data_IF_572880485803
#
_entry.id   IF_572880485803
#
_cell.length_a   1.000
_cell.length_b   1.000
_cell.length_c   1.000
_cell.angle_alpha   90.00
_cell.angle_beta   90.00
_cell.angle_gamma   90.00
#
_symmetry.space_group_name_H-M   'P 1'
#
loop_
_entity.id
_entity.type
_entity.pdbx_description
1 polymer ?
#
# COMPACT_ATOMS: atom_id res chain seq x y z
N UNK A 1 19.46 7.73 -29.61
CA UNK A 1 18.43 6.12 -29.51
C UNK A 1 18.07 6.86 -27.58
N UNK A 2 17.05 7.15 -27.80
CA UNK A 2 16.25 7.38 -26.30
C UNK A 2 16.02 6.02 -25.58
N UNK A 3 16.76 6.12 -24.44
CA UNK A 3 16.36 5.16 -23.04
C UNK A 3 16.17 5.69 -23.07
N UNK A 4 14.19 5.15 -23.15
CA UNK A 4 12.88 5.97 -21.90
C UNK A 4 12.96 4.72 -21.16
N UNK A 5 13.69 5.28 -19.87
CA UNK A 5 13.89 5.29 -18.52
C UNK A 5 12.46 5.02 -17.78
N UNK A 6 11.75 3.69 -18.20
CA UNK A 6 10.68 3.49 -17.58
C UNK A 6 10.11 3.66 -16.08
N UNK A 7 9.73 4.46 -16.25
CA UNK A 7 9.42 5.43 -14.14
C UNK A 7 8.71 3.74 -13.44
N UNK A 8 9.66 3.84 -12.54
CA UNK A 8 8.90 2.50 -11.38
C UNK A 8 8.23 3.04 -10.68
N UNK A 9 7.03 2.39 -10.37
CA UNK A 9 5.84 3.05 -9.40
C UNK A 9 6.04 2.64 -7.72
N UNK A 10 5.97 1.35 -7.68
CA UNK A 10 6.12 0.82 -6.40
C UNK A 10 6.78 -0.48 -6.61
N UNK A 11 7.61 -1.27 -5.48
CA UNK A 11 8.43 -1.98 -5.23
C UNK A 11 8.10 -2.80 -3.67
N UNK A 12 7.51 -3.88 -4.23
CA UNK A 12 7.72 -4.54 -2.36
C UNK A 12 8.26 -5.78 -1.85
N UNK A 13 9.04 -6.24 -0.98
CA UNK A 13 9.18 -7.46 -0.34
C UNK A 13 8.14 -8.21 -0.23
N UNK A 14 8.21 -9.61 -0.11
CA UNK A 14 7.38 -10.63 0.70
C UNK A 14 7.79 -10.49 1.69
N UNK A 15 6.81 -11.23 2.66
CA UNK A 15 6.65 -11.04 4.48
C UNK A 15 8.20 -11.54 4.70
N UNK A 16 9.01 -12.96 4.17
CA UNK A 16 10.40 -13.16 4.76
C UNK A 16 11.42 -12.37 4.27
N UNK A 17 11.55 -11.55 3.12
CA UNK A 17 12.58 -10.85 1.92
C UNK A 17 13.20 -11.94 1.38
N UNK A 18 12.47 -12.92 1.02
CA UNK A 18 13.33 -13.72 -0.24
C UNK A 18 12.76 -13.57 -1.33
N UNK A 19 11.91 -12.30 -1.19
CA UNK A 19 11.41 -11.88 -3.15
C UNK A 19 10.92 -10.80 -2.84
N UNK A 20 11.43 -9.75 -3.69
CA UNK A 20 11.06 -8.24 -4.46
C UNK A 20 10.12 -8.39 -5.67
N UNK A 21 9.11 -7.65 -5.62
CA UNK A 21 8.19 -7.23 -6.34
C UNK A 21 8.04 -5.83 -6.72
N UNK A 22 8.38 -5.45 -8.31
CA UNK A 22 8.44 -3.82 -8.87
C UNK A 22 7.90 -3.99 -9.71
N UNK A 23 6.80 -2.65 -10.22
CA UNK A 23 5.83 -2.23 -11.24
C UNK A 23 6.61 -1.20 -11.77
N UNK A 24 6.02 -0.93 -13.27
CA UNK A 24 6.55 0.10 -13.72
C UNK A 24 5.51 0.52 -15.30
N UNK A 25 5.98 1.59 -15.21
CA UNK A 25 5.21 1.99 -16.53
C UNK A 25 4.97 1.33 -17.86
N UNK A 26 6.59 0.23 -18.05
CA UNK A 26 6.33 -0.79 -19.02
C UNK A 26 5.18 -1.78 -19.29
N UNK A 27 4.34 -1.41 -18.17
CA UNK A 27 3.06 -2.45 -18.16
C UNK A 27 3.76 -3.76 -17.77
N UNK A 28 4.54 -3.70 -17.19
CA UNK A 28 5.76 -5.36 -16.18
C UNK A 28 5.47 -4.99 -15.33
N UNK A 29 5.25 -6.57 -14.36
CA UNK A 29 5.64 -6.77 -12.90
C UNK A 29 7.18 -7.72 -13.13
N UNK A 30 8.15 -7.30 -12.15
CA UNK A 30 9.31 -8.09 -12.72
C UNK A 30 9.42 -8.41 -11.01
N UNK A 31 9.58 -9.94 -10.73
CA UNK A 31 9.70 -10.65 -9.70
C UNK A 31 11.62 -11.09 -9.24
N UNK A 32 12.27 -10.73 -8.08
CA UNK A 32 13.06 -10.75 -8.48
C UNK A 32 13.39 -11.57 -6.66
N UNK A 33 14.42 -12.56 -7.11
CA UNK A 33 14.75 -13.28 -5.45
C UNK A 33 16.15 -12.59 -5.46
N UNK A 34 15.55 -12.09 -3.74
CA UNK A 34 16.79 -11.25 -3.00
C UNK A 34 17.26 -12.30 -1.74
N UNK A 35 16.83 -13.55 -1.94
CA UNK A 35 17.75 -14.37 -0.57
C UNK A 35 19.30 -14.25 -0.50
N UNK A 36 19.97 -14.59 -1.77
CA UNK A 36 21.41 -13.85 -1.23
C UNK A 36 21.88 -12.14 -1.42
N UNK A 37 22.27 -11.89 -0.40
CA UNK A 37 22.14 -10.22 -0.34
C UNK A 37 23.44 -9.65 -1.26
N UNK A 38 24.30 -10.48 -2.30
CA UNK A 38 24.83 -9.62 -3.14
C UNK A 38 24.27 -9.46 -4.15
N UNK A 39 23.03 -10.11 -5.14
CA UNK A 39 22.62 -9.21 -6.18
C UNK A 39 21.44 -9.88 -6.96
N UNK A 40 19.99 -8.96 -6.47
CA UNK A 40 18.77 -9.47 -6.79
C UNK A 40 18.74 -10.42 -8.33
N UNK A 41 18.26 -11.38 -8.30
CA UNK A 41 18.26 -12.34 -9.05
C UNK A 41 16.41 -11.70 -9.78
N UNK A 42 16.68 -11.31 -11.29
CA UNK A 42 15.22 -11.91 -11.84
C UNK A 42 14.86 -13.02 -12.05
N UNK A 43 13.36 -13.51 -11.70
CA UNK A 43 13.00 -14.62 -11.78
C UNK A 43 12.14 -14.97 -12.80
N UNK A 44 11.26 -13.44 -12.69
CA UNK A 44 9.90 -13.68 -13.59
C UNK A 44 9.87 -12.32 -14.34
N UNK A 45 9.17 -12.35 -15.37
CA UNK A 45 8.19 -10.53 -15.49
C UNK A 45 7.30 -11.08 -15.62
N UNK A 46 6.13 -10.80 -15.15
CA UNK A 46 4.71 -10.71 -15.14
C UNK A 46 3.97 -9.90 -16.39
N UNK A 47 3.46 -10.43 -17.63
CA UNK A 47 2.63 -9.90 -18.40
C UNK A 47 1.65 -9.83 -18.44
N UNK A 48 0.43 -8.81 -18.35
CA UNK A 48 -0.87 -9.40 -18.62
C UNK A 48 -1.67 -7.92 -18.66
N UNK A 49 -0.83 -6.97 -17.95
CA UNK A 49 -1.18 -5.69 -17.80
C UNK A 49 -1.25 -4.72 -19.43
N UNK A 50 -2.36 -4.17 -19.88
CA UNK A 50 -2.13 -3.24 -21.13
C UNK A 50 -1.71 -1.72 -20.89
N UNK A 51 -1.77 -1.37 -19.37
CA UNK A 51 -1.23 0.40 -19.31
C UNK A 51 -0.28 -0.19 -18.22
N UNK A 52 0.39 1.43 -17.72
CA UNK A 52 0.73 1.05 -16.37
C UNK A 52 0.67 0.50 -15.52
N UNK A 53 1.52 -0.01 -14.21
CA UNK A 53 1.31 -0.92 -12.95
C UNK A 53 1.64 0.00 -12.47
N UNK A 54 0.49 0.22 -10.93
CA UNK A 54 0.30 1.68 -9.84
C UNK A 54 1.41 0.78 -8.87
N UNK A 55 0.71 -0.45 -8.54
CA UNK A 55 1.15 -0.71 -7.12
C UNK A 55 1.29 -2.40 -7.22
N UNK A 56 2.04 -3.19 -6.49
CA UNK A 56 1.90 -4.34 -6.11
C UNK A 56 1.90 -4.53 -4.40
N UNK A 57 1.37 -5.58 -4.57
CA UNK A 57 1.13 -5.86 -2.44
C UNK A 57 0.95 -7.53 -2.83
N UNK A 58 1.98 -8.23 -1.75
CA UNK A 58 2.12 -9.49 -1.70
C UNK A 58 1.25 -9.91 -0.43
N UNK A 59 0.50 -11.24 -0.87
CA UNK A 59 -0.26 -11.96 0.10
C UNK A 59 0.13 -12.26 1.23
N UNK A 60 -0.73 -12.40 2.55
CA UNK A 60 0.23 -13.20 3.21
C UNK A 60 0.70 -14.49 3.13
N UNK A 61 1.72 -14.78 3.61
CA UNK A 61 2.54 -16.28 3.32
C UNK A 61 1.59 -17.65 3.51
N UNK A 62 0.67 -17.62 4.71
CA UNK A 62 -0.52 -18.59 5.37
C UNK A 62 -1.43 -19.26 3.52
N UNK A 63 -1.35 -18.32 2.57
CA UNK A 63 -2.22 -18.59 0.97
C UNK A 63 -0.87 -19.26 0.19
N UNK A 64 0.29 -19.58 0.60
CA UNK A 64 0.88 -19.34 -0.53
C UNK A 64 2.04 -17.97 -0.97
N UNK A 65 2.80 -18.22 -1.88
CA UNK A 65 3.20 -16.44 -2.71
C UNK A 65 2.24 -16.47 -3.91
N UNK A 66 1.63 -15.77 -3.34
CA UNK A 66 0.42 -14.53 -4.03
C UNK A 66 0.89 -13.61 -4.03
N UNK A 67 0.62 -12.88 -5.21
CA UNK A 67 1.14 -11.02 -5.68
C UNK A 67 -0.51 -10.53 -6.41
N UNK A 68 -0.71 -9.34 -5.45
CA UNK A 68 -1.40 -8.98 -6.35
C UNK A 68 -1.01 -7.44 -7.06
N UNK A 69 -1.85 -6.80 -8.03
CA UNK A 69 -0.84 -6.34 -8.84
C UNK A 69 -2.27 -4.92 -9.68
N UNK A 70 -2.13 -3.63 -9.69
CA UNK A 70 -3.20 -2.95 -10.17
C UNK A 70 -2.57 -2.20 -11.40
N UNK A 71 -3.30 -1.34 -11.75
CA UNK A 71 -2.70 -0.85 -13.11
C UNK A 71 -3.84 0.32 -13.36
N UNK A 72 -3.56 1.39 -14.44
CA UNK A 72 -4.10 2.38 -15.16
C UNK A 72 -4.88 1.98 -16.22
N UNK A 73 -4.74 0.19 -17.05
CA UNK A 73 -5.35 -0.42 -17.25
C UNK A 73 -7.02 -0.45 -16.67
N UNK A 74 -7.07 -0.50 -15.62
CA UNK A 74 -8.48 -0.58 -14.99
C UNK A 74 -8.72 -1.67 -14.40
N UNK A 75 -7.58 -2.30 -14.87
CA UNK A 75 -7.65 -3.96 -14.08
C UNK A 75 -7.01 -4.13 -13.05
N UNK A 76 -7.52 -4.91 -11.83
CA UNK A 76 -6.72 -5.84 -10.77
C UNK A 76 -6.04 -7.17 -11.46
N UNK A 77 -5.13 -8.14 -11.42
CA UNK A 77 -4.40 -8.96 -11.13
C UNK A 77 -4.02 -9.58 -10.15
N UNK A 78 -4.25 -10.75 -10.03
CA UNK A 78 -3.98 -11.82 -8.90
C UNK A 78 -3.11 -12.75 -9.60
N UNK A 79 -1.87 -13.17 -8.90
CA UNK A 79 -0.59 -13.81 -9.47
C UNK A 79 -0.31 -15.05 -7.93
N UNK A 80 -0.53 -16.11 -8.78
CA UNK A 80 -0.03 -17.67 -7.61
C UNK A 80 1.27 -17.63 -8.19
N UNK A 81 1.96 -18.16 -7.42
CA UNK A 81 3.93 -19.08 -7.74
C UNK A 81 3.48 -20.34 -7.64
N UNK A 82 3.59 -21.37 -8.95
CA UNK A 82 3.42 -22.43 -8.85
C UNK A 82 5.22 -22.94 -8.16
N UNK A 83 4.69 -24.38 -8.16
CA UNK A 83 6.23 -25.16 -7.60
C UNK A 83 7.75 -24.81 -8.10
N UNK A 84 7.76 -24.11 -9.19
CA UNK A 84 9.21 -23.70 -9.74
C UNK A 84 9.47 -22.12 -9.78
N UNK A 85 10.46 -21.60 -9.36
CA UNK A 85 10.73 -20.08 -9.91
C UNK A 85 10.24 -19.14 -10.18
N UNK A 86 9.53 -19.80 -11.85
CA UNK A 86 9.41 -19.08 -13.27
C UNK A 86 7.80 -19.68 -13.28
N UNK A 87 7.29 -20.72 -12.76
CA UNK A 87 5.94 -21.01 -12.18
C UNK A 87 5.27 -20.03 -12.07
N UNK A 88 4.24 -18.90 -12.32
CA UNK A 88 3.77 -17.88 -12.58
C UNK A 88 2.33 -18.20 -12.74
N UNK A 89 1.06 -18.22 -12.42
CA UNK A 89 -0.50 -18.13 -13.08
C UNK A 89 -1.14 -16.97 -12.34
N UNK A 90 -1.60 -16.69 -13.82
CA UNK A 90 -3.10 -15.50 -13.25
C UNK A 90 -4.15 -16.32 -12.66
N UNK A 91 -4.38 -16.15 -11.12
CA UNK A 91 -5.38 -16.63 -10.73
C UNK A 91 -6.93 -15.68 -10.52
N UNK A 92 -6.52 -14.56 -11.02
CA UNK A 92 -7.95 -14.14 -10.88
C UNK A 92 -7.31 -12.69 -11.32
N UNK A 93 -8.82 -12.32 -12.14
CA UNK A 93 -8.57 -10.96 -12.76
C UNK A 93 -10.18 -9.73 -12.99
N UNK A 94 -9.67 -8.80 -12.48
CA UNK A 94 -10.82 -8.35 -12.46
C UNK A 94 -11.30 -6.72 -13.11
N UNK A 95 -12.28 -6.84 -13.92
CA UNK A 95 -12.37 -5.70 -15.08
C UNK A 95 -13.21 -4.82 -15.09
N UNK A 96 -14.48 -4.47 -13.80
CA UNK A 96 -15.15 -4.19 -13.72
C UNK A 96 -14.98 -2.36 -13.13
N UNK A 97 -14.10 -1.83 -12.97
CA UNK A 97 -13.47 -0.77 -13.12
C UNK A 97 -13.63 -0.14 -14.18
N UNK A 98 -14.17 1.32 -14.52
CA UNK A 98 -14.07 2.12 -15.82
C UNK A 98 -13.20 3.30 -15.79
N UNK A 99 -12.33 3.04 -14.84
CA UNK A 99 -11.40 4.07 -14.58
C UNK A 99 -10.11 3.29 -14.15
N UNK A 100 -8.93 4.01 -14.21
CA UNK A 100 -7.40 3.61 -13.22
C UNK A 100 -7.75 2.94 -12.19
N UNK A 101 -7.38 1.75 -11.85
CA UNK A 101 -6.84 1.19 -10.56
C UNK A 101 -5.45 1.74 -9.89
N UNK A 102 -5.67 2.40 -8.42
CA UNK A 102 -4.82 3.05 -7.76
C UNK A 102 -3.83 2.57 -6.66
N UNK A 103 -4.56 1.84 -6.30
CA UNK A 103 -3.92 1.59 -5.16
C UNK A 103 -4.81 -0.35 -5.24
N UNK A 104 -3.85 -1.25 -4.26
CA UNK A 104 -4.75 -2.36 -3.56
C UNK A 104 -4.17 -2.59 -2.42
N UNK A 105 -4.55 -3.13 -1.39
CA UNK A 105 -4.17 -4.16 -0.45
C UNK A 105 -4.89 -5.12 0.28
N UNK A 106 -4.21 -6.05 0.88
CA UNK A 106 -4.43 -7.33 1.47
C UNK A 106 -5.04 -6.80 2.72
N UNK A 107 -6.43 -7.78 2.98
CA UNK A 107 -6.83 -7.40 4.44
C UNK A 107 -5.64 -8.34 5.24
N UNK A 108 -5.95 -8.42 6.64
CA UNK A 108 -5.50 -9.06 7.70
C UNK A 108 -5.86 -10.87 7.14
N UNK A 109 -4.75 -11.76 7.19
CA UNK A 109 -5.18 -13.49 6.83
C UNK A 109 -6.17 -14.20 7.44
N UNK A 110 -6.56 -13.31 8.83
CA UNK A 110 -7.23 -14.01 9.60
C UNK A 110 -8.76 -14.22 9.00
N UNK A 111 -9.25 -13.03 8.39
CA UNK A 111 -10.43 -12.85 7.24
C UNK A 111 -10.69 -13.92 6.09
N UNK A 112 -9.42 -14.27 5.90
CA UNK A 112 -9.08 -14.94 4.60
C UNK A 112 -8.68 -14.50 3.75
N UNK A 113 -8.64 -14.94 2.40
CA UNK A 113 -8.09 -14.20 0.91
C UNK A 113 -8.84 -13.35 0.70
N UNK A 114 -8.75 -11.44 1.11
CA UNK A 114 -9.53 -10.91 0.53
C UNK A 114 -8.71 -9.51 0.19
N UNK A 115 -8.85 -9.02 -0.90
CA UNK A 115 -8.06 -7.96 -1.57
C UNK A 115 -9.21 -6.34 -1.71
N UNK A 116 -8.68 -5.33 -0.83
CA UNK A 116 -9.48 -4.28 -1.31
C UNK A 116 -8.35 -3.82 -2.62
N UNK A 117 -9.13 -2.96 -3.52
CA UNK A 117 -8.71 -2.13 -4.59
C UNK A 117 -9.57 -0.78 -4.49
N UNK A 118 -8.73 1.02 -4.35
CA UNK A 118 -9.61 1.48 -4.61
C UNK A 118 -9.22 2.11 -6.70
N UNK A 119 -10.42 2.66 -6.89
CA UNK A 119 -10.55 3.28 -8.40
C UNK A 119 -10.59 4.71 -8.93
N UNK A 120 -10.04 5.34 -9.61
CA UNK A 120 -10.34 6.62 -10.42
C UNK A 120 -12.11 6.98 -10.72
N UNK A 121 -12.22 5.66 -11.07
CA UNK A 121 -13.93 5.10 -11.03
C UNK A 121 -14.46 6.07 -10.08
N UNK A 122 -14.28 6.45 -8.71
CA UNK A 122 -15.26 7.07 -7.62
C UNK A 122 -15.10 5.73 -6.56
N UNK A 123 -15.07 4.34 -7.24
CA UNK A 123 -15.29 3.19 -6.71
C UNK A 123 -14.49 2.58 -5.71
N UNK A 124 -14.34 2.23 -4.37
CA UNK A 124 -13.77 0.72 -4.30
C UNK A 124 -14.23 -0.54 -4.24
N UNK A 125 -13.47 -1.41 -4.69
CA UNK A 125 -13.39 -2.41 -4.71
C UNK A 125 -12.92 -3.66 -3.48
N UNK A 126 -13.86 -4.81 -3.47
CA UNK A 126 -13.59 -5.82 -2.27
C UNK A 126 -13.48 -7.08 -2.84
N UNK A 127 -12.47 -8.01 -3.09
CA UNK A 127 -12.40 -9.50 -3.54
C UNK A 127 -12.10 -10.29 -2.55
N UNK A 128 -13.05 -11.15 -2.95
CA UNK A 128 -12.75 -12.31 -1.39
C UNK A 128 -13.01 -13.75 -2.42
N UNK A 129 -11.41 -14.51 -2.17
CA UNK A 129 -11.30 -15.91 -2.68
C UNK A 129 -12.40 -16.84 -1.59
N UNK A 130 -13.25 -17.40 -2.63
CA UNK A 130 -13.74 -18.26 -1.75
C UNK A 130 -13.78 -19.61 -1.83
N UNK A 131 -13.38 -20.39 -2.88
CA UNK A 131 -12.32 -21.12 -3.69
C UNK A 131 -11.16 -20.76 -4.19
N UNK A 132 -10.06 -21.75 -4.68
CA UNK A 132 -9.05 -21.82 -5.60
C UNK A 132 -9.36 -21.19 -7.00
N UNK A 133 -11.02 -21.40 -7.65
CA UNK A 133 -11.24 -20.93 -8.60
C UNK A 133 -12.27 -19.93 -8.86
N UNK A 134 -13.04 -19.32 -7.74
CA UNK A 134 -13.76 -18.86 -7.66
C UNK A 134 -13.94 -17.40 -6.62
N UNK A 135 -13.86 -16.20 -7.45
CA UNK A 135 -13.49 -15.43 -6.45
C UNK A 135 -15.13 -14.66 -6.42
N UNK A 136 -15.52 -13.42 -5.02
CA UNK A 136 -16.58 -13.11 -5.26
C UNK A 136 -16.28 -11.14 -5.35
N UNK A 137 -16.82 -10.53 -5.35
CA UNK A 137 -16.18 -8.97 -5.85
C UNK A 137 -17.57 -7.94 -5.52
N UNK A 138 -17.46 -7.21 -4.49
CA UNK A 138 -18.10 -6.14 -3.93
C UNK A 138 -17.66 -4.77 -4.53
N UNK A 139 -18.40 -3.93 -4.99
CA UNK A 139 -18.28 -2.70 -5.89
C UNK A 139 -18.85 -1.65 -4.56
N UNK A 140 -18.23 -0.56 -4.37
CA UNK A 140 -18.66 0.38 -2.88
C UNK A 140 -18.29 1.89 -3.69
N UNK A 141 -19.33 2.72 -3.90
CA UNK A 141 -19.43 4.04 -4.13
C UNK A 141 -18.72 4.69 -2.68
N UNK A 142 -17.40 4.85 -3.18
CA UNK A 142 -16.58 5.03 -1.91
C UNK A 142 -16.44 7.20 -2.03
N UNK A 143 -15.68 7.50 -3.16
CA UNK A 143 -15.77 9.00 -3.37
C UNK A 143 -16.24 9.57 -4.21
N UNK A 144 -17.04 11.20 -4.27
CA UNK A 144 -17.13 11.74 -5.40
C UNK A 144 -16.16 11.92 -6.31
N UNK A 145 -15.12 12.25 -6.23
CA UNK A 145 -14.15 12.56 -7.61
C UNK A 145 -13.28 11.80 -7.83
N UNK A 146 -12.58 10.73 -7.15
CA UNK A 146 -12.29 9.24 -7.52
C UNK A 146 -11.27 8.70 -5.72
N UNK A 147 -11.11 7.69 -5.90
CA UNK A 147 -10.13 6.81 -4.76
C UNK A 147 -8.68 6.61 -5.16
N UNK A 148 -8.04 7.11 -4.56
CA UNK A 148 -6.74 7.14 -4.74
C UNK A 148 -6.10 5.96 -3.62
N UNK A 149 -6.39 5.97 -2.59
CA UNK A 149 -5.39 4.55 -1.79
C UNK A 149 -6.85 4.12 -0.68
N UNK A 150 -6.14 3.20 -0.39
CA UNK A 150 -7.05 1.88 0.21
C UNK A 150 -5.89 1.27 0.97
N UNK A 151 -6.23 1.27 2.32
CA UNK A 151 -5.49 0.15 3.47
C UNK A 151 -6.59 -0.66 4.36
N UNK A 152 -6.25 -1.98 4.67
CA UNK A 152 -7.43 -2.58 5.82
C UNK A 152 -7.00 -1.98 8.02
N UNK A 153 -7.72 -2.19 8.31
CA UNK A 153 -7.85 -2.13 9.34
C UNK A 153 -6.69 -3.51 10.00
N UNK A 154 -5.97 -3.39 11.32
CA UNK A 154 -5.99 -5.03 11.85
C UNK A 154 -7.42 -5.51 11.85
N UNK A 155 -6.82 -7.00 12.06
CA UNK A 155 -7.83 -7.91 12.64
C UNK A 155 -8.16 -7.98 14.00
N UNK A 156 -8.22 -6.88 14.31
CA UNK A 156 -8.40 -7.00 16.32
C UNK A 156 -9.97 -7.04 16.36
N UNK A 157 -10.96 -6.37 15.02
CA UNK A 157 -12.43 -6.24 15.54
C UNK A 157 -12.99 -6.37 13.77
N UNK A 158 -14.16 -6.27 13.51
CA UNK A 158 -14.94 -6.01 12.45
C UNK A 158 -13.76 -5.97 11.80
N UNK A 159 -14.37 -6.37 10.04
CA UNK A 159 -13.86 -6.17 8.96
C UNK A 159 -13.76 -4.24 8.62
N UNK A 160 -12.76 -4.08 8.53
CA UNK A 160 -12.86 -2.23 8.47
C UNK A 160 -11.39 -2.41 7.08
N UNK A 161 -11.56 -1.02 6.40
CA UNK A 161 -10.44 -0.62 5.79
C UNK A 161 -11.17 1.03 5.36
N UNK A 162 -10.27 1.68 5.13
CA UNK A 162 -10.06 2.99 5.09
C UNK A 162 -9.33 3.21 3.60
N UNK A 163 -10.01 4.32 2.94
CA UNK A 163 -9.65 5.10 1.62
C UNK A 163 -9.27 6.24 1.69
N UNK A 164 -8.69 6.75 0.99
CA UNK A 164 -8.52 8.05 0.77
C UNK A 164 -8.52 8.94 -0.90
N UNK A 165 -9.08 9.88 -1.02
CA UNK A 165 -10.43 10.26 -2.04
C UNK A 165 -9.45 11.64 -3.00
N UNK A 166 -10.14 11.88 -3.81
CA UNK A 166 -10.00 13.20 -4.77
C UNK A 166 -11.02 14.18 -4.27
N UNK A 167 -11.67 13.94 -3.25
CA UNK A 167 -12.60 14.77 -2.58
C UNK A 167 -12.61 15.25 -1.13
N UNK A 168 -10.69 14.94 -0.75
CA UNK A 168 -10.05 15.53 0.02
C UNK A 168 -10.93 15.34 1.47
N UNK A 169 -11.59 13.67 1.13
CA UNK A 169 -11.84 12.69 2.56
C UNK A 169 -10.95 11.55 2.49
N UNK A 170 -11.21 11.55 3.94
CA UNK A 170 -10.79 10.05 4.22
C UNK A 170 -11.67 9.25 4.86
N UNK A 171 -12.27 7.86 4.27
CA UNK A 171 -13.48 7.26 4.91
C UNK A 171 -13.07 5.83 5.47
N UNK A 172 -13.64 5.92 6.22
CA UNK A 172 -13.69 4.30 6.98
C UNK A 172 -14.71 3.23 7.06
N UNK A 173 -14.21 2.22 6.53
CA UNK A 173 -15.72 0.97 5.45
C UNK A 173 -15.67 0.47 6.67
N UNK A 174 -16.95 -0.35 7.19
CA UNK A 174 -17.08 -1.39 7.61
C UNK A 174 -18.08 -2.52 7.22
N UNK A 175 -18.16 -3.58 7.41
CA UNK A 175 -18.67 -4.88 7.01
C UNK A 175 -19.90 -4.67 7.70
N UNK A 176 -21.07 -4.92 7.31
CA UNK A 176 -22.27 -5.01 8.18
C UNK A 176 -22.36 -6.30 8.00
N UNK A 177 -22.19 -7.45 9.01
CA UNK A 177 -22.38 -8.45 8.63
C UNK A 177 -23.52 -9.26 8.52
N UNK A 178 -24.70 -8.84 9.00
CA UNK A 178 -26.24 -9.25 9.07
C UNK A 178 -26.93 -8.68 7.80
N UNK A 179 -26.46 -7.62 7.17
CA UNK A 179 -26.43 -7.06 5.49
C UNK A 179 -25.73 -7.40 4.93
N UNK A 180 -24.85 -7.89 4.65
CA UNK A 180 -23.64 -7.92 4.03
C UNK A 180 -22.91 -7.31 2.99
N UNK A 181 -23.29 -5.73 3.72
CA UNK A 181 -22.87 -4.88 2.84
C UNK A 181 -21.63 -3.61 4.09
N UNK A 182 -21.07 -3.30 3.03
CA UNK A 182 -20.14 -2.54 3.41
C UNK A 182 -20.63 -1.07 3.31
N UNK A 183 -20.43 -0.11 5.03
CA UNK A 183 -21.38 0.64 5.22
C UNK A 183 -20.06 1.79 5.40
N UNK A 184 -20.10 2.73 5.34
CA UNK A 184 -19.07 4.23 5.43
C UNK A 184 -20.18 4.30 6.90
N UNK A 185 -18.83 3.94 7.88
CA UNK A 185 -18.68 4.00 9.44
C UNK A 185 -18.53 5.55 9.73
N UNK A 186 -17.00 5.95 9.04
CA UNK A 186 -16.50 7.74 9.50
C UNK A 186 -16.53 8.34 8.06
N UNK A 187 -16.34 9.58 7.93
CA UNK A 187 -15.94 10.71 7.21
C UNK A 187 -14.95 11.28 7.97
N UNK A 188 -13.46 11.71 7.53
CA UNK A 188 -12.78 12.49 8.19
C UNK A 188 -12.49 13.26 7.54
N UNK A 189 -12.76 14.42 7.93
CA UNK A 189 -12.48 15.81 7.14
C UNK A 189 -11.02 16.63 7.90
N UNK A 190 -9.78 16.94 7.00
CA UNK A 190 -9.26 17.71 7.73
C UNK A 190 -8.23 18.26 6.66
N UNK A 191 -7.93 17.20 5.24
CA UNK A 191 -6.94 17.48 4.02
C UNK A 191 -8.00 18.64 3.32
N UNK A 192 -7.42 19.73 2.65
CA UNK A 192 -7.75 20.64 1.78
C UNK A 192 -7.28 20.24 -0.12
N UNK A 193 -6.88 19.26 -0.30
CA UNK A 193 -6.94 18.87 -1.52
C UNK A 193 -6.68 17.13 -1.38
N UNK A 194 -6.61 16.63 -2.69
CA UNK A 194 -6.42 15.33 -2.87
C UNK A 194 -5.42 14.73 -1.94
N UNK A 195 -6.21 13.48 -1.38
CA UNK A 195 -5.62 12.36 -0.21
C UNK A 195 -4.65 11.95 -1.16
N UNK A 196 -3.35 11.42 -1.33
CA UNK A 196 -2.96 10.64 -2.13
C UNK A 196 -2.48 9.27 -1.74
N UNK A 197 -2.29 9.13 0.00
CA UNK A 197 -2.36 7.87 0.22
C UNK A 197 -3.09 7.55 1.88
N UNK A 198 -3.32 6.51 2.31
CA UNK A 198 -3.76 6.08 3.62
C UNK A 198 -3.07 4.89 4.51
N UNK A 199 -2.56 4.95 5.49
CA UNK A 199 -2.27 3.85 5.81
C UNK A 199 -2.54 3.56 7.32
N UNK A 200 -3.65 2.13 7.64
CA UNK A 200 -3.97 2.08 8.55
C UNK A 200 -2.38 1.21 9.71
N UNK A 201 -2.68 1.83 11.07
CA UNK A 201 -1.29 1.39 11.47
C UNK A 201 -1.35 -0.18 12.20
N UNK A 202 -0.48 -0.96 11.80
CA UNK A 202 -0.51 -2.39 13.04
C UNK A 202 -0.68 -2.23 14.20
N UNK A 203 -1.66 -2.87 14.88
CA UNK A 203 -2.24 -2.73 16.71
C UNK A 203 -1.44 -4.00 16.99
N UNK A 204 0.00 -3.80 17.65
CA UNK A 204 0.73 -4.74 18.28
C UNK A 204 0.97 -4.11 19.70
N UNK A 205 -1.02 -4.66 20.17
CA UNK A 205 -0.85 -5.08 22.04
C UNK A 205 -1.91 -3.44 22.42
N UNK A 206 -1.98 -2.59 21.64
CA UNK A 206 -1.87 -0.88 22.31
C UNK A 206 -3.44 -0.49 22.47
N UNK A 207 -4.25 -1.61 21.84
CA UNK A 207 -5.67 -1.25 21.06
C UNK A 207 -6.31 -0.07 20.93
N UNK A 208 -5.32 0.84 20.56
CA UNK A 208 -5.61 1.79 19.60
C UNK A 208 -5.29 1.85 18.32
N UNK A 209 -6.34 2.31 17.53
CA UNK A 209 -6.77 2.55 16.10
C UNK A 209 -6.07 3.60 15.75
N UNK A 210 -5.19 4.00 14.50
CA UNK A 210 -4.62 4.89 13.98
C UNK A 210 -4.53 5.04 12.44
N UNK A 211 -4.43 5.91 12.05
CA UNK A 211 -4.91 6.03 10.31
C UNK A 211 -3.79 7.63 9.95
N UNK A 212 -2.96 6.84 9.26
CA UNK A 212 -1.79 8.11 8.73
C UNK A 212 -2.83 8.49 7.42
N UNK A 213 -2.87 9.59 6.89
CA UNK A 213 -2.95 10.18 5.90
C UNK A 213 -1.83 11.33 5.33
N UNK A 214 -1.86 11.30 3.93
CA UNK A 214 -1.44 12.51 2.82
C UNK A 214 -1.85 13.07 2.23
N UNK A 215 -1.38 14.00 1.71
CA UNK A 215 -1.86 14.74 0.57
C UNK A 215 -1.25 15.94 -0.33
N UNK A 216 -2.19 16.05 -1.33
CA UNK A 216 -2.13 17.02 -2.47
C UNK A 216 -1.35 18.58 -1.68
N UNK A 217 -1.96 18.69 -0.57
CA UNK A 217 -2.11 20.08 0.27
C UNK A 217 -0.92 20.19 1.31
N UNK A 218 0.58 18.99 0.50
CA UNK A 218 1.92 18.88 1.46
C UNK A 218 1.52 19.01 2.92
N UNK A 219 0.46 18.00 3.58
CA UNK A 219 0.36 17.86 4.80
C UNK A 219 0.14 15.95 5.27
N UNK A 220 0.51 15.64 5.83
CA UNK A 220 0.38 14.46 6.81
C UNK A 220 -0.45 14.55 7.86
N UNK A 221 -1.83 13.87 8.28
CA UNK A 221 -2.57 13.80 8.98
C UNK A 221 -2.39 12.16 10.27
N UNK A 222 -2.23 12.65 11.00
CA UNK A 222 -2.71 11.33 12.19
C UNK A 222 -3.99 11.65 12.68
N UNK A 223 -4.76 10.52 12.15
CA UNK A 223 -6.28 9.99 13.26
C UNK A 223 -5.65 9.09 14.28
N UNK A 224 -6.35 9.56 15.29
CA UNK A 224 -6.74 8.56 16.37
C UNK A 224 -7.94 8.46 16.99
N UNK A 225 -8.10 6.95 17.15
CA UNK A 225 -9.44 6.66 17.68
C UNK A 225 -9.63 6.45 18.78
N UNK A 226 -10.46 7.61 19.71
CA UNK A 226 -10.37 7.26 21.35
C UNK A 226 -12.07 7.55 21.41
N UNK A 227 -11.80 6.13 22.13
CA UNK A 227 -13.58 5.78 22.10
C UNK A 227 -14.27 5.72 20.82
N UNK A 228 -15.58 6.30 20.63
CA UNK A 228 -16.00 6.21 19.28
C UNK A 228 -15.44 7.19 18.61
N UNK A 229 -14.80 8.49 18.64
CA UNK A 229 -14.22 9.54 18.43
C UNK A 229 -12.91 9.98 17.61
N UNK A 230 -12.83 10.12 16.25
CA UNK A 230 -11.44 10.37 15.62
C UNK A 230 -11.09 11.89 16.14
N UNK A 231 -9.58 11.78 16.29
CA UNK A 231 -9.21 13.06 16.58
C UNK A 231 -8.45 13.00 15.93
N UNK A 232 -7.91 14.16 14.76
CA UNK A 232 -6.81 14.91 14.21
C UNK A 232 -5.66 15.13 14.42
N UNK A 233 -4.43 15.07 14.07
CA UNK A 233 -3.39 15.30 14.90
C UNK A 233 -2.39 15.43 13.29
N UNK A 234 -2.52 16.98 13.03
CA UNK A 234 -1.46 17.27 12.00
C UNK A 234 0.13 17.05 12.51
N UNK A 235 0.84 16.64 11.69
CA UNK A 235 2.56 16.87 11.44
C UNK A 235 2.71 18.07 10.83
N UNK A 236 3.91 18.25 11.17
CA UNK A 236 4.66 19.43 10.57
C UNK A 236 4.69 19.69 9.13
N UNK A 237 4.07 20.71 8.69
CA UNK A 237 4.12 20.96 7.04
C UNK A 237 5.39 20.80 6.33
N UNK A 238 5.14 19.83 5.17
CA UNK A 238 6.01 19.33 4.62
C UNK A 238 6.22 20.76 3.09
N UNK A 239 7.37 20.75 2.56
CA UNK A 239 7.80 21.28 2.03
C UNK A 239 6.81 21.32 0.43
N UNK A 240 6.45 19.94 0.03
CA UNK A 240 5.83 19.53 -1.28
C UNK A 240 4.66 18.71 -1.28
N UNK A 241 4.21 18.06 -2.35
CA UNK A 241 2.76 17.50 -2.07
C UNK A 241 3.99 15.60 -1.29
N UNK A 242 3.15 15.55 -0.82
CA UNK A 242 3.55 14.13 0.33
C UNK A 242 2.16 12.97 -0.53
N UNK A 243 3.24 11.95 -1.10
CA UNK A 243 2.92 10.96 -1.53
C UNK A 243 2.66 9.44 -1.06
N UNK A 244 3.00 9.30 0.08
CA UNK A 244 3.29 7.34 0.14
C UNK A 244 3.20 7.96 2.23
N UNK A 245 2.55 7.09 2.71
CA UNK A 245 2.65 6.61 4.13
C UNK A 245 2.74 5.19 4.44
N UNK A 246 3.80 5.26 5.55
CA UNK A 246 3.80 3.62 5.66
C UNK A 246 4.34 3.62 7.17
N UNK A 247 3.31 2.60 7.53
CA UNK A 247 3.73 2.23 9.29
C UNK A 247 5.45 0.69 9.17
N UNK A 248 6.05 1.13 10.15
CA UNK A 248 6.87 -0.13 10.67
C UNK A 248 5.62 -1.05 10.96
N UNK A 249 6.43 -2.49 11.00
CA UNK A 249 5.65 -3.70 11.33
C UNK A 249 5.47 -3.64 13.00
N UNK A 250 5.81 -2.62 13.87
CA UNK A 250 5.58 -2.59 15.32
C UNK A 250 4.48 -1.28 15.13
N UNK A 251 4.23 -0.70 14.29
CA UNK A 251 2.98 0.49 14.34
C UNK A 251 3.65 1.70 15.26
N UNK A 252 4.97 1.63 15.63
CA UNK A 252 5.49 2.99 16.10
C UNK A 252 6.02 3.75 15.46
N UNK A 253 6.66 3.55 14.41
CA UNK A 253 7.33 4.15 13.30
C UNK A 253 6.53 4.81 11.59
N UNK A 254 6.06 5.89 11.54
CA UNK A 254 5.90 6.15 10.10
C UNK A 254 7.21 7.16 9.39
N UNK A 255 6.97 6.30 8.53
CA UNK A 255 8.08 6.88 7.27
C UNK A 255 6.75 7.39 6.31
N UNK A 256 7.49 8.91 5.72
CA UNK A 256 6.55 9.99 4.97
C UNK A 256 7.51 10.15 4.03
N UNK A 257 6.99 9.97 2.51
CA UNK A 257 8.03 10.40 1.31
C UNK A 257 6.65 11.30 0.97
N UNK A 258 7.60 12.36 0.47
CA UNK A 258 7.71 13.78 -0.33
C UNK A 258 7.90 13.84 -1.87
N UNK A 259 7.11 14.90 -2.25
CA UNK A 259 7.58 14.90 -3.64
C UNK A 259 8.96 15.69 -3.87
N UNK A 260 9.52 15.95 -3.46
CA UNK A 260 11.23 16.65 -2.55
C UNK A 260 12.50 15.71 -2.37
N UNK A 261 11.87 14.76 -2.86
CA UNK A 261 12.74 13.00 -2.65
C UNK A 261 13.29 12.78 -1.57
N UNK A 262 12.71 13.21 -0.47
CA UNK A 262 12.84 13.01 1.42
C UNK A 262 12.10 12.23 1.89
N UNK A 263 12.49 11.22 2.47
CA UNK A 263 12.04 9.87 3.43
C UNK A 263 12.37 10.68 4.76
N UNK A 264 11.36 11.20 5.39
CA UNK A 264 11.09 11.36 6.97
C UNK A 264 10.70 9.99 7.64
N UNK A 265 11.51 9.77 9.04
CA UNK A 265 10.58 8.81 9.61
C UNK A 265 10.30 9.13 10.85
N UNK A 266 9.11 9.39 11.38
CA UNK A 266 8.25 9.94 12.51
C UNK A 266 8.04 9.21 13.96
N UNK A 267 7.96 9.63 14.87
CA UNK A 267 7.58 8.33 15.99
C UNK A 267 6.40 9.71 17.07
N UNK A 268 5.88 9.17 17.43
CA UNK A 268 4.78 9.49 19.12
C UNK A 268 5.69 9.16 19.80
N UNK A 269 5.88 10.33 20.64
CA UNK A 269 6.61 10.59 22.08
C UNK A 269 5.67 10.42 23.00
N UNK A 270 5.64 10.14 24.12
CA UNK A 270 4.83 10.05 24.99
C UNK A 270 4.15 11.18 25.98
N UNK A 271 4.11 12.25 25.62
CA UNK A 271 3.24 13.47 25.58
C UNK A 271 2.57 13.46 24.19
N UNK A 272 2.11 12.28 23.42
CA UNK A 272 1.61 12.45 22.92
C UNK A 272 1.70 13.80 21.55
N UNK A 273 2.85 14.01 21.65
CA UNK A 273 3.50 14.71 20.15
C UNK A 273 4.18 13.83 19.13
N UNK A 274 4.43 14.24 17.90
CA UNK A 274 5.36 13.35 17.25
C UNK A 274 6.53 14.03 16.71
N UNK A 275 7.48 13.50 16.69
CA UNK A 275 8.81 14.18 15.92
C UNK A 275 9.20 13.02 15.17
N UNK A 276 10.03 13.92 13.94
CA UNK A 276 11.16 13.20 13.15
C UNK A 276 12.24 12.66 14.11
N UNK A 277 12.56 11.44 14.23
CA UNK A 277 14.21 11.04 14.71
C UNK A 277 15.08 10.88 13.43
N UNK A 278 14.59 10.87 12.34
CA UNK A 278 15.77 10.54 10.75
C UNK A 278 15.12 11.24 9.64
N UNK A 279 15.84 11.52 8.89
CA UNK A 279 15.63 12.36 7.23
C UNK A 279 16.62 11.63 6.73
N UNK A 280 16.20 11.09 5.53
CA UNK A 280 17.14 10.01 4.55
C UNK A 280 16.95 11.02 3.07
N UNK A 281 17.92 12.12 3.54
CA UNK A 281 18.04 12.81 2.32
C UNK A 281 19.03 12.00 1.43
N UNK A 282 19.16 12.32 0.21
CA UNK A 282 19.35 11.23 -1.39
C UNK A 282 21.38 11.66 -0.95
N UNK A 283 21.71 10.50 0.26
CA UNK A 283 23.00 10.42 0.10
C UNK A 283 23.76 9.13 -0.88
N UNK A 284 24.16 9.32 -1.58
CA UNK A 284 24.63 8.18 -2.38
C UNK A 284 25.41 6.88 -1.21
N UNK A 285 24.66 5.78 -1.33
CA UNK A 285 24.38 4.30 -0.55
C UNK A 285 25.31 4.35 0.17
N UNK A 286 25.76 4.15 1.54
CA UNK A 286 26.35 3.58 2.43
C UNK A 286 26.81 2.50 2.18
N UNK A 287 28.12 1.85 2.86
CA UNK A 287 28.36 0.59 2.33
C UNK A 287 27.42 -0.70 3.32
N UNK A 288 26.97 -1.74 3.17
CA UNK A 288 25.88 -2.95 3.72
C UNK A 288 26.21 -2.75 5.38
N UNK A 289 25.60 -2.62 5.93
CA UNK A 289 25.32 -2.70 7.21
C UNK A 289 25.00 -3.96 7.29
N UNK A 290 25.73 -4.74 8.69
CA UNK A 290 25.18 -5.89 9.26
C UNK A 290 24.06 -6.00 10.06
N UNK A 291 23.49 -7.47 9.26
CA UNK A 291 21.35 -7.45 9.76
C UNK A 291 20.89 -7.07 11.06
N UNK A 292 20.50 -6.10 11.47
CA UNK A 292 19.98 -5.73 12.20
C UNK A 292 18.66 -5.59 12.01
N UNK A 293 17.70 -6.38 12.98
CA UNK A 293 16.09 -6.68 12.05
C UNK A 293 15.19 -5.71 12.28
N UNK A 294 15.66 -4.41 12.55
CA UNK A 294 14.47 -3.60 12.88
C UNK A 294 14.36 -2.14 11.46
N UNK A 295 14.82 -2.19 10.56
CA UNK A 295 14.96 -0.94 9.63
C UNK A 295 14.42 -1.69 8.20
N UNK A 296 13.87 -2.79 8.34
CA UNK A 296 13.35 -3.23 6.83
C UNK A 296 12.29 -2.39 5.80
N UNK A 297 11.51 -1.50 6.31
CA UNK A 297 10.53 -0.76 5.52
C UNK A 297 10.99 0.27 4.80
N UNK A 298 11.75 1.11 5.33
CA UNK A 298 12.70 2.42 4.98
C UNK A 298 12.86 1.91 3.63
N UNK A 299 13.92 0.52 3.94
CA UNK A 299 14.87 0.48 2.75
C UNK A 299 13.93 0.53 1.59
N UNK A 300 12.93 -0.24 1.22
CA UNK A 300 12.39 -0.61 0.17
C UNK A 300 11.72 0.45 -1.08
N UNK A 301 12.02 1.82 -0.46
CA UNK A 301 11.54 2.78 -1.31
C UNK A 301 13.20 3.36 -1.97
N UNK A 302 14.21 3.22 -1.30
CA UNK A 302 15.64 3.61 -1.47
C UNK A 302 16.10 2.48 -2.53
N UNK A 303 15.71 1.42 -2.22
CA UNK A 303 16.44 -0.61 -3.24
C UNK A 303 15.37 0.22 -4.62
N UNK A 304 14.43 0.73 -4.57
CA UNK A 304 13.66 0.96 -6.14
C UNK A 304 14.25 1.96 -7.04
N UNK A 305 15.00 2.95 -6.46
CA UNK A 305 15.31 4.11 -6.86
C UNK A 305 16.49 3.64 -7.95
N UNK A 306 17.55 2.71 -7.16
CA UNK A 306 18.34 2.42 -7.25
C UNK A 306 19.08 1.36 -8.94
N UNK A 307 17.56 0.45 -8.85
CA UNK A 307 17.53 -0.74 -10.24
C UNK A 307 17.51 0.20 -11.53
N UNK A 308 17.50 1.73 -11.61
CA UNK A 308 17.04 2.57 -12.61
C UNK A 308 18.87 2.73 -13.05
N UNK A 309 19.79 2.45 -12.42
CA UNK A 309 20.89 2.97 -12.86
C UNK A 309 22.16 1.99 -13.88
N UNK A 310 21.67 1.10 -13.60
CA UNK A 310 22.23 0.06 -14.87
C UNK A 310 21.29 -0.64 -15.79
#
# INVERSE_FOLDING_TARGET
>A
MLLLLHRKHDAQTDAYGLYLATCSSDKKVKVFDISDNKKPLLIKTLEGHEGPVWQVAWAHPTFGTILATCSYDKTVIVWKKGPTPDDWTNIFTYKEHTSSVNSINWAPHEFGLILAAGSSDMTASVHTCITETRWESVKIEAHNVGCNAVSWAPALQNRRFVTGGCDNLVKIWKLDEEAHKWINEHTLEGHTDWVRDVAWAPCLGQGRNIIASCGQDCRVIIWTQERDQWRRKELSRFRDVVWLVSWAITGNVLAVSGGDNNVSLWTERENGEWDTFSEVNNVPMPQPLPPTSLVRSSHQLAAAKQLDAD
#
